data_IF_331934841490
#
_entry.id   IF_331934841490
#
_cell.length_a   1.000
_cell.length_b   1.000
_cell.length_c   1.000
_cell.angle_alpha   90.00
_cell.angle_beta   90.00
_cell.angle_gamma   90.00
#
_symmetry.space_group_name_H-M   'P 1'
#
loop_
_entity.id
_entity.type
_entity.pdbx_description
1 polymer ?
#
# COMPACT_ATOMS: atom_id res chain seq x y z
N UNK A 1 9.55 -6.50 9.46
CA UNK A 1 8.32 -6.44 8.53
C UNK A 1 7.68 -7.60 8.80
N UNK A 2 5.93 -7.66 9.12
CA UNK A 2 5.14 -8.47 9.05
C UNK A 2 4.09 -8.58 8.55
N UNK A 3 4.69 -10.06 7.64
CA UNK A 3 3.92 -10.24 7.00
C UNK A 3 2.52 -10.94 7.18
N UNK A 4 1.19 -10.44 6.64
CA UNK A 4 0.07 -11.61 6.30
C UNK A 4 -0.52 -12.33 5.68
N UNK A 5 -1.50 -13.45 5.71
CA UNK A 5 -1.84 -14.03 4.65
C UNK A 5 -2.89 -13.91 4.25
N UNK A 6 -3.80 -14.19 3.49
CA UNK A 6 -4.88 -13.51 2.28
C UNK A 6 -5.86 -14.03 3.21
N UNK A 7 -6.40 -15.32 3.85
CA UNK A 7 -7.32 -15.40 4.51
C UNK A 7 -7.31 -14.38 6.30
N UNK A 8 -5.74 -14.35 6.65
CA UNK A 8 -6.05 -13.26 7.25
C UNK A 8 -6.94 -11.98 7.60
N UNK A 9 -6.57 -11.18 5.84
CA UNK A 9 -6.90 -10.16 5.60
C UNK A 9 -8.14 -10.45 5.17
N UNK A 10 -8.73 -11.29 4.96
CA UNK A 10 -10.35 -11.64 4.53
C UNK A 10 -11.40 -11.58 5.39
N UNK A 11 -10.68 -12.31 6.83
CA UNK A 11 -11.22 -11.70 7.95
C UNK A 11 -11.67 -10.41 8.62
N UNK A 12 -10.71 -9.78 8.64
CA UNK A 12 -9.80 -8.27 9.13
C UNK A 12 -10.35 -7.30 8.08
N UNK A 13 -11.23 -7.81 7.26
CA UNK A 13 -11.33 -6.60 6.19
C UNK A 13 -11.99 -4.75 6.38
N UNK A 14 -12.41 -4.82 7.82
CA UNK A 14 -13.01 -4.44 8.40
C UNK A 14 -12.18 -3.45 9.23
N UNK A 15 -11.48 -4.01 9.89
CA UNK A 15 -10.59 -4.16 11.37
C UNK A 15 -9.40 -3.11 11.48
N UNK A 16 -8.86 -3.36 9.82
CA UNK A 16 -7.55 -2.40 9.53
C UNK A 16 -7.59 -1.87 8.01
N UNK A 17 -6.98 -0.75 8.19
CA UNK A 17 -6.29 0.44 6.73
C UNK A 17 -5.82 -0.45 5.73
N UNK A 18 -6.42 -0.65 4.70
CA UNK A 18 -5.80 -1.25 3.59
C UNK A 18 -5.14 -0.39 2.60
N UNK A 19 -3.90 -0.81 2.32
CA UNK A 19 -2.94 0.21 1.13
C UNK A 19 -2.67 -0.70 -0.20
N UNK A 20 -3.10 0.04 -1.46
CA UNK A 20 -2.47 -0.60 -2.45
C UNK A 20 -1.53 0.81 -2.75
N UNK A 21 -0.11 -0.24 -2.69
CA UNK A 21 0.90 1.28 -2.67
C UNK A 21 1.48 0.42 -4.31
N UNK A 22 0.71 0.29 -5.38
CA UNK A 22 1.48 -0.68 -6.77
C UNK A 22 2.14 0.76 -6.90
N UNK A 23 3.22 0.14 -7.78
CA UNK A 23 4.26 1.07 -8.51
C UNK A 23 4.85 0.38 -9.56
N UNK A 24 4.45 1.30 -11.21
CA UNK A 24 5.09 0.35 -12.40
C UNK A 24 6.63 0.86 -13.03
N UNK A 25 7.39 0.56 -12.64
CA UNK A 25 7.92 1.01 -14.18
C UNK A 25 7.73 1.41 -15.48
N UNK A 26 8.32 2.99 -15.65
CA UNK A 26 7.37 3.44 -16.77
C UNK A 26 7.49 2.37 -18.13
N UNK A 27 8.35 1.92 -18.44
CA UNK A 27 8.52 0.92 -19.60
C UNK A 27 7.81 0.23 -19.65
N UNK A 28 7.18 -0.28 -19.04
CA UNK A 28 6.12 -1.27 -18.46
C UNK A 28 4.84 -0.94 -19.24
N UNK A 29 4.49 0.65 -19.48
CA UNK A 29 3.23 1.23 -19.82
C UNK A 29 1.93 1.14 -19.02
N UNK A 30 2.48 0.53 -17.77
CA UNK A 30 1.26 0.39 -16.59
C UNK A 30 0.97 1.21 -15.96
N UNK A 31 -0.07 1.19 -15.37
CA UNK A 31 -0.71 2.69 -14.18
C UNK A 31 -0.82 2.23 -13.45
N UNK A 32 -0.79 2.18 -12.28
CA UNK A 32 -0.85 1.63 -10.78
C UNK A 32 -2.42 2.27 -10.35
N UNK A 33 -3.03 3.30 -10.64
CA UNK A 33 -4.22 4.03 -9.80
C UNK A 33 -5.24 3.78 -10.75
N UNK A 34 -5.07 3.30 -12.62
CA UNK A 34 -5.94 2.98 -13.16
C UNK A 34 -6.19 1.34 -13.04
N UNK A 35 -5.11 0.88 -12.96
CA UNK A 35 -5.39 -0.68 -12.20
C UNK A 35 -6.11 -1.07 -10.96
N UNK A 36 -5.68 0.05 -10.09
CA UNK A 36 -6.61 0.08 -8.70
C UNK A 36 -8.06 0.23 -8.84
N UNK A 37 -8.36 1.42 -9.71
CA UNK A 37 -9.85 1.72 -10.01
C UNK A 37 -10.44 0.28 -10.74
N UNK A 38 -9.48 -0.33 -11.31
CA UNK A 38 -10.52 -1.37 -12.10
C UNK A 38 -10.47 -2.45 -11.35
N UNK A 39 -9.82 -3.35 -9.99
CA UNK A 39 -9.82 -3.92 -9.41
C UNK A 39 -8.59 -4.04 -8.25
N UNK A 40 -9.45 -4.21 -6.91
CA UNK A 40 -8.43 -3.24 -5.66
C UNK A 40 -9.06 -4.62 -4.56
N UNK A 41 -8.84 -4.40 -3.12
CA UNK A 41 -9.51 -5.59 -2.55
C UNK A 41 -10.17 -4.33 -1.68
N UNK A 42 -11.02 -5.00 -1.03
CA UNK A 42 -12.43 -4.17 -1.08
C UNK A 42 -11.54 -3.19 0.34
N UNK A 43 -12.15 -1.89 0.32
CA UNK A 43 -11.62 -0.74 1.09
C UNK A 43 -10.49 0.01 0.97
N UNK A 44 -9.59 -0.69 0.42
CA UNK A 44 -7.96 0.24 -0.02
C UNK A 44 -8.31 1.30 -0.64
N UNK A 45 -7.12 2.18 -0.39
CA UNK A 45 -7.28 3.34 -0.51
C UNK A 45 -5.71 3.06 -1.31
N UNK A 46 -5.62 4.33 -2.48
CA UNK A 46 -4.06 4.04 -3.43
C UNK A 46 -3.47 4.97 -3.03
N UNK A 47 -2.19 4.56 -2.48
CA UNK A 47 -1.02 5.31 -2.02
C UNK A 47 -0.43 5.94 -3.48
N UNK A 48 -0.04 6.71 -3.90
CA UNK A 48 0.28 7.10 -5.24
C UNK A 48 2.04 7.20 -4.85
N UNK A 49 2.99 6.32 -5.16
CA UNK A 49 4.64 6.80 -4.73
C UNK A 49 4.92 8.07 -5.71
N UNK A 50 4.69 8.36 -7.10
CA UNK A 50 5.12 8.90 -7.34
C UNK A 50 4.54 10.43 -7.08
N UNK A 51 3.36 10.77 -6.57
CA UNK A 51 2.54 11.97 -6.09
C UNK A 51 3.10 12.14 -4.60
N UNK A 52 3.33 11.02 -3.81
CA UNK A 52 3.92 10.90 -2.32
C UNK A 52 5.00 11.48 -2.48
N UNK A 53 6.00 11.67 -2.85
CA UNK A 53 7.27 11.32 -3.47
C UNK A 53 8.18 13.17 -3.33
N UNK A 54 9.11 13.37 -2.35
CA UNK A 54 9.59 14.81 -2.80
C UNK A 54 9.59 15.21 -4.06
N UNK A 55 9.46 16.52 -4.67
CA UNK A 55 8.81 16.88 -5.97
C UNK A 55 10.57 18.19 -6.15
N UNK A 56 10.62 18.72 -5.33
CA UNK A 56 11.99 19.50 -5.82
C UNK A 56 13.18 19.02 -5.77
N UNK A 57 13.74 17.98 -6.10
CA UNK A 57 14.34 17.32 -6.90
C UNK A 57 14.46 16.26 -7.99
N UNK A 58 15.91 16.13 -8.80
CA UNK A 58 15.58 15.27 -9.78
C UNK A 58 15.64 13.69 -9.58
N UNK A 59 16.13 13.41 -8.27
CA UNK A 59 15.81 11.45 -7.64
C UNK A 59 14.65 11.40 -7.42
N UNK A 60 14.44 10.33 -8.30
CA UNK A 60 12.87 9.50 -7.91
C UNK A 60 12.61 9.26 -6.66
N UNK A 61 11.60 9.43 -6.24
CA UNK A 61 10.78 8.73 -4.24
C UNK A 61 11.62 9.07 -3.32
N UNK A 62 11.92 10.51 -3.73
CA UNK A 62 12.55 10.95 -2.29
C UNK A 62 11.25 11.23 -1.35
N UNK A 63 11.77 10.71 -0.04
CA UNK A 63 11.34 10.91 1.15
C UNK A 63 10.48 12.58 1.11
N UNK A 64 9.67 12.89 1.60
CA UNK A 64 9.09 14.30 1.66
C UNK A 64 9.23 14.77 3.51
N UNK A 65 9.23 15.74 3.11
CA UNK A 65 9.20 16.02 5.03
C UNK A 65 7.82 15.78 5.78
N UNK A 66 8.40 15.97 6.86
CA UNK A 66 7.00 15.61 7.96
C UNK A 66 5.68 16.15 8.11
N UNK A 67 5.92 17.52 7.84
CA UNK A 67 4.80 17.84 7.44
C UNK A 67 3.65 17.56 6.71
N UNK A 68 4.75 17.21 5.27
CA UNK A 68 4.05 16.89 4.01
C UNK A 68 3.23 15.38 4.09
N UNK A 69 3.90 14.66 4.74
CA UNK A 69 3.71 12.96 5.40
C UNK A 69 2.67 13.15 6.22
N UNK A 70 2.36 14.04 7.08
CA UNK A 70 1.08 14.26 8.04
C UNK A 70 0.06 14.56 6.83
N UNK A 71 0.20 15.78 6.12
CA UNK A 71 -1.02 15.80 5.45
C UNK A 71 -1.73 14.76 4.72
N UNK A 72 -0.62 13.90 4.09
CA UNK A 72 -0.80 12.25 3.15
C UNK A 72 -1.50 11.95 4.13
N UNK A 73 -1.48 11.40 4.91
CA UNK A 73 -2.11 9.82 5.97
C UNK A 73 -3.17 10.96 6.29
N UNK A 74 -3.45 11.61 6.89
CA UNK A 74 -4.47 12.58 7.12
C UNK A 74 -5.59 12.41 5.96
N UNK A 75 -5.36 12.87 4.72
CA UNK A 75 -6.27 12.94 3.75
C UNK A 75 -6.98 11.20 3.43
N UNK A 76 -5.66 10.88 3.58
CA UNK A 76 -5.83 9.15 3.43
C UNK A 76 -6.84 8.70 4.51
N UNK A 77 -7.01 9.24 5.94
CA UNK A 77 -7.65 8.35 6.99
C UNK A 77 -7.24 7.98 7.47
N UNK A 78 -5.84 7.90 7.91
CA UNK A 78 -5.43 7.45 8.93
C UNK A 78 -4.46 7.65 10.22
N UNK A 79 -4.55 7.30 11.12
CA UNK A 79 -4.74 7.86 12.14
C UNK A 79 -2.95 6.60 13.17
N UNK A 80 -2.45 7.21 14.02
CA UNK A 80 -1.42 6.71 14.93
C UNK A 80 -1.76 5.08 15.00
N UNK A 81 -2.84 5.04 15.42
CA UNK A 81 -3.21 3.64 15.64
C UNK A 81 -3.83 2.77 15.21
N UNK A 82 -4.18 2.70 13.52
CA UNK A 82 -4.26 1.93 12.86
C UNK A 82 -3.42 1.38 12.74
N UNK A 83 -4.23 -0.16 12.65
CA UNK A 83 -3.59 -1.40 11.86
C UNK A 83 -3.45 -1.13 10.39
N UNK A 84 -2.48 -1.59 9.80
CA UNK A 84 -2.27 -1.02 8.30
C UNK A 84 -1.65 -2.32 7.48
N UNK A 85 -2.60 -2.72 6.27
CA UNK A 85 -2.12 -3.74 5.91
C UNK A 85 -1.61 -3.33 4.32
N UNK A 86 -0.08 -3.26 3.60
CA UNK A 86 0.21 -2.80 2.31
C UNK A 86 0.33 -4.10 1.29
N UNK A 87 -0.23 -3.71 0.30
CA UNK A 87 -0.22 -4.72 -0.33
C UNK A 87 0.21 -4.25 -2.43
N UNK A 88 0.62 -4.55 -3.06
CA UNK A 88 1.14 -4.23 -4.02
C UNK A 88 0.53 -5.33 -5.60
N UNK A 89 0.60 -4.66 -6.60
CA UNK A 89 0.52 -5.62 -7.85
C UNK A 89 1.60 -5.18 -9.10
N UNK A 90 2.88 -5.16 -8.69
CA UNK A 90 3.98 -4.54 -9.20
C UNK A 90 4.88 -5.67 -9.36
N UNK A 91 5.78 -5.70 -10.47
CA UNK A 91 6.99 -6.63 -10.81
C UNK A 91 7.77 -6.27 -9.89
N UNK A 92 7.82 -5.20 -9.55
CA UNK A 92 8.62 -4.78 -8.44
C UNK A 92 8.47 -4.62 -6.86
N UNK A 93 8.67 -5.25 -5.82
CA UNK A 93 8.09 -4.68 -4.72
C UNK A 93 8.21 -3.62 -3.93
N UNK A 94 6.73 -2.77 -4.21
CA UNK A 94 6.60 -1.77 -4.26
C UNK A 94 6.01 -1.15 -2.91
N UNK A 95 5.43 -2.51 -2.45
CA UNK A 95 5.01 -2.39 -0.61
C UNK A 95 5.82 -2.36 0.01
N UNK A 96 6.90 -2.37 0.10
CA UNK A 96 7.95 -2.56 0.81
C UNK A 96 8.50 -1.15 1.04
N UNK A 97 8.65 -0.48 0.29
CA UNK A 97 8.94 0.92 -0.26
C UNK A 97 7.54 1.50 0.50
N UNK A 98 6.46 1.05 0.54
CA UNK A 98 5.02 1.67 1.48
C UNK A 98 5.16 1.19 2.78
N UNK A 99 5.72 0.42 3.23
CA UNK A 99 5.85 0.27 4.25
C UNK A 99 6.87 0.59 5.03
N UNK A 100 8.22 0.92 4.72
CA UNK A 100 9.31 2.25 4.81
C UNK A 100 8.98 3.28 5.64
N UNK A 101 7.94 4.02 3.96
CA UNK A 101 7.33 5.32 4.62
C UNK A 101 7.36 5.43 5.65
N UNK A 102 6.23 4.44 6.33
CA UNK A 102 5.43 4.27 7.02
C UNK A 102 6.35 4.22 8.70
N UNK A 103 7.30 3.41 8.78
CA UNK A 103 8.29 3.09 9.37
C UNK A 103 8.88 4.68 9.85
N UNK A 104 9.26 5.11 8.66
CA UNK A 104 10.66 6.03 8.86
C UNK A 104 9.76 7.07 9.31
N UNK A 105 8.52 7.35 9.11
CA UNK A 105 7.57 8.52 9.72
C UNK A 105 6.61 7.91 11.42
N UNK A 106 7.45 7.23 11.61
CA UNK A 106 6.86 6.61 13.03
C UNK A 106 6.20 6.15 13.55
N UNK A 107 5.23 5.07 12.68
CA UNK A 107 4.42 4.67 12.92
C UNK A 107 4.66 3.43 13.44
N UNK A 108 4.10 2.79 14.34
CA UNK A 108 4.38 1.83 14.96
C UNK A 108 4.33 0.56 14.57
N UNK A 109 5.82 -0.27 14.31
CA UNK A 109 5.74 -1.04 13.87
C UNK A 109 5.12 -2.31 13.77
N UNK A 110 4.53 -2.48 15.18
CA UNK A 110 3.41 -3.83 15.45
C UNK A 110 1.98 -3.48 14.04
N UNK A 111 2.00 -2.59 13.98
CA UNK A 111 0.79 -2.10 13.78
C UNK A 111 1.15 -1.83 11.85
N UNK A 112 2.32 -2.24 11.29
CA UNK A 112 2.76 -1.88 9.96
C UNK A 112 2.47 -3.55 10.09
N UNK A 113 2.22 -4.25 8.37
CA UNK A 113 2.24 -5.43 7.90
C UNK A 113 1.81 -5.18 6.30
N UNK A 114 2.87 -6.28 5.73
CA UNK A 114 2.17 -6.56 4.17
C UNK A 114 2.14 -7.76 4.30
N UNK A 115 0.66 -7.52 2.99
CA UNK A 115 -0.19 -8.95 2.05
C UNK A 115 0.61 -9.81 1.73
N UNK A 116 1.31 -10.78 2.04
CA UNK A 116 2.53 -12.17 1.46
C UNK A 116 1.39 -12.34 0.19
N UNK A 117 2.28 -12.42 -1.33
CA UNK A 117 1.90 -12.85 -2.04
C UNK A 117 0.91 -11.56 -3.14
N UNK A 118 0.93 -10.39 -2.51
CA UNK A 118 0.11 -9.66 -3.38
C UNK A 118 -1.09 -9.67 -3.54
N UNK A 119 -1.53 -8.70 -4.65
CA UNK A 119 -2.97 -8.41 -5.03
C UNK A 119 -3.34 -10.00 -5.74
N UNK A 120 -2.12 -10.41 -6.58
CA UNK A 120 -2.19 -11.45 -7.10
C UNK A 120 -2.89 -13.13 -6.52
N UNK A 121 -2.07 -13.13 -5.46
CA UNK A 121 -2.24 -13.95 -4.30
C UNK A 121 -3.67 -13.70 -3.86
N UNK A 122 -4.14 -13.14 -3.46
CA UNK A 122 -5.30 -12.38 -2.87
C UNK A 122 -6.69 -12.81 -3.94
N UNK A 123 -6.36 -11.84 -4.85
CA UNK A 123 -7.32 -12.35 -6.07
C UNK A 123 -7.20 -13.84 -6.16
N UNK A 124 -6.35 -14.89 -6.06
CA UNK A 124 -6.91 -16.28 -7.03
C UNK A 124 -7.65 -16.53 -5.36
N UNK A 125 -7.16 -16.54 -4.17
CA UNK A 125 -7.85 -16.98 -2.91
C UNK A 125 -9.09 -17.00 -2.91
N UNK A 126 -9.92 -15.56 -3.40
CA UNK A 126 -10.91 -15.01 -2.91
C UNK A 126 -11.98 -15.28 -4.27
N UNK A 127 -11.31 -15.61 -5.67
CA UNK A 127 -12.10 -16.56 -6.88
C UNK A 127 -12.73 -17.76 -6.32
N UNK A 128 -11.69 -18.63 -5.66
CA UNK A 128 -11.88 -19.79 -5.74
C UNK A 128 -12.56 -19.94 -4.16
N UNK A 129 -12.93 -19.34 -2.99
CA UNK A 129 -13.47 -18.74 -1.94
C UNK A 129 -14.32 -18.98 -2.66
N UNK A 130 -15.10 -17.81 -3.70
CA UNK A 130 -16.09 -17.68 -4.51
C UNK A 130 -17.17 -18.31 -5.02
N UNK A 131 -16.50 -19.39 -5.63
CA UNK A 131 -16.92 -20.39 -6.70
C UNK A 131 -17.77 -21.29 -5.71
#
# INVERSE_FOLDING_TARGET
MSLVETDWLEKNLTKVKIIDCSWHMPQTQRNGYEEYKSFHIPNAIFFDLDENSKKDTTLPHMLVDQTSWNTIVSNMGIQKNDEIVIYDNSDVISSCRGWFNFIYYGHDPKLINVLNGGLKKWHKAVSYTHL
#
